data_IF_979728233769
#
_entry.id   IF_979728233769
#
_cell.length_a   1.000
_cell.length_b   1.000
_cell.length_c   1.000
_cell.angle_alpha   90.00
_cell.angle_beta   90.00
_cell.angle_gamma   90.00
#
_symmetry.space_group_name_H-M   'P 1'
#
loop_
_entity.id
_entity.type
_entity.pdbx_description
1 polymer ?
#
# COMPACT_ATOMS: atom_id res chain seq x y z
N UNK A 1 -11.47 -34.98 75.76
CA UNK A 1 -11.22 -35.51 74.17
C UNK A 1 -11.24 -34.44 73.23
N UNK A 2 -10.09 -33.68 72.87
CA UNK A 2 -10.58 -32.33 71.87
C UNK A 2 -9.50 -32.78 70.66
N UNK A 3 -7.93 -33.13 71.07
CA UNK A 3 -6.83 -33.03 70.10
C UNK A 3 -6.41 -33.48 68.92
N UNK A 4 -7.69 -34.47 68.60
CA UNK A 4 -7.31 -35.07 67.88
C UNK A 4 -8.21 -34.88 66.10
N UNK A 5 -8.92 -34.35 66.35
CA UNK A 5 -9.68 -33.24 65.04
C UNK A 5 -8.75 -32.64 64.38
N UNK A 6 -7.93 -31.91 64.98
CA UNK A 6 -7.06 -30.53 64.32
C UNK A 6 -5.78 -31.05 63.72
N UNK A 7 -5.87 -32.49 62.97
CA UNK A 7 -4.42 -33.05 62.78
C UNK A 7 -4.96 -33.40 61.84
N UNK A 8 -6.22 -33.59 61.25
CA UNK A 8 -7.08 -33.95 59.98
C UNK A 8 -7.22 -33.55 58.95
N UNK A 9 -7.39 -31.95 59.69
CA UNK A 9 -7.84 -31.03 58.23
C UNK A 9 -6.48 -30.15 57.68
N UNK A 10 -5.11 -30.71 58.05
CA UNK A 10 -3.95 -30.15 56.71
C UNK A 10 -3.73 -31.18 56.48
N UNK A 11 -4.62 -32.54 55.99
CA UNK A 11 -4.39 -33.35 55.23
C UNK A 11 -5.27 -33.45 53.60
N UNK A 12 -6.08 -32.68 53.54
CA UNK A 12 -6.83 -32.46 52.90
C UNK A 12 -6.64 -31.29 51.66
N UNK A 13 -5.39 -30.50 52.00
CA UNK A 13 -4.91 -29.76 51.05
C UNK A 13 -3.53 -29.61 49.82
N UNK A 14 -3.02 -30.57 49.81
CA UNK A 14 -2.22 -31.47 49.52
C UNK A 14 -2.66 -31.67 47.82
N UNK A 15 -3.64 -30.63 47.13
CA UNK A 15 -3.48 -30.72 45.92
C UNK A 15 -2.04 -30.52 44.68
N UNK A 16 -1.74 -31.72 44.88
CA UNK A 16 -0.73 -32.37 43.72
C UNK A 16 -0.21 -30.83 42.73
N UNK A 17 0.45 -29.84 43.14
CA UNK A 17 0.34 -29.31 41.97
C UNK A 17 1.60 -29.49 40.60
N UNK A 18 0.55 -29.77 39.70
CA UNK A 18 1.26 -30.25 38.48
C UNK A 18 2.46 -29.07 37.99
N UNK A 19 3.45 -29.23 38.46
CA UNK A 19 4.14 -28.13 37.82
C UNK A 19 4.78 -28.38 36.25
N UNK A 20 4.70 -27.40 35.51
CA UNK A 20 5.17 -27.52 34.11
C UNK A 20 6.99 -28.29 34.14
N UNK A 21 7.00 -29.02 33.36
CA UNK A 21 8.21 -30.15 33.58
C UNK A 21 9.34 -29.35 32.05
N UNK A 22 11.14 -29.05 32.72
CA UNK A 22 11.31 -28.36 31.80
C UNK A 22 11.65 -29.15 30.36
N UNK A 23 10.97 -30.52 30.55
CA UNK A 23 11.67 -31.14 28.87
C UNK A 23 10.28 -30.14 28.09
N UNK A 24 8.78 -30.11 28.49
CA UNK A 24 7.36 -29.29 27.95
C UNK A 24 7.95 -27.91 27.61
N UNK A 25 8.79 -27.14 28.24
CA UNK A 25 9.43 -26.26 28.02
C UNK A 25 10.10 -25.99 26.92
N UNK A 26 11.68 -26.77 26.76
CA UNK A 26 11.93 -26.76 25.59
C UNK A 26 11.29 -27.56 24.39
N UNK A 27 10.62 -28.28 24.66
CA UNK A 27 10.11 -28.62 23.13
C UNK A 27 9.27 -27.51 22.77
N UNK A 28 8.68 -26.85 23.51
CA UNK A 28 7.50 -25.56 23.33
C UNK A 28 8.57 -23.84 22.50
N UNK A 29 10.13 -23.98 22.87
CA UNK A 29 11.20 -23.18 22.72
C UNK A 29 11.29 -23.65 21.32
N UNK A 30 11.50 -25.49 20.83
CA UNK A 30 12.14 -25.12 19.90
C UNK A 30 10.76 -25.17 18.73
N UNK A 31 9.44 -25.52 18.62
CA UNK A 31 8.74 -25.58 17.44
C UNK A 31 8.68 -24.42 17.42
N UNK A 32 8.59 -22.74 18.22
CA UNK A 32 8.36 -21.99 17.92
C UNK A 32 9.68 -21.43 17.75
N UNK A 33 11.20 -21.67 17.62
CA UNK A 33 11.94 -21.03 16.97
C UNK A 33 11.97 -21.52 15.65
N UNK A 34 11.73 -22.95 15.04
CA UNK A 34 11.17 -23.32 13.73
C UNK A 34 9.86 -22.53 13.12
N UNK A 35 8.61 -22.27 13.55
CA UNK A 35 8.15 -21.27 13.15
C UNK A 35 8.28 -20.18 13.03
N UNK A 36 9.27 -19.19 13.85
CA UNK A 36 9.26 -17.91 13.79
C UNK A 36 10.35 -17.84 12.27
N UNK A 37 11.56 -18.87 12.16
CA UNK A 37 12.12 -19.41 11.17
C UNK A 37 11.19 -19.16 9.74
N UNK A 38 9.88 -19.93 9.72
CA UNK A 38 9.29 -19.92 8.26
C UNK A 38 8.11 -18.93 8.15
N UNK A 39 8.10 -18.04 9.35
CA UNK A 39 6.80 -17.02 9.59
C UNK A 39 7.47 -15.64 9.28
N UNK A 40 7.88 -15.89 7.48
CA UNK A 40 7.55 -14.31 6.90
C UNK A 40 6.59 -14.44 5.59
N UNK A 41 5.71 -13.69 5.59
CA UNK A 41 5.02 -13.29 4.48
C UNK A 41 5.62 -12.46 3.78
N UNK A 42 6.08 -12.81 2.12
CA UNK A 42 6.51 -11.19 1.67
C UNK A 42 5.19 -10.61 1.10
N UNK A 43 4.85 -9.57 1.96
CA UNK A 43 3.88 -8.59 1.59
C UNK A 43 4.48 -7.05 0.75
N UNK A 44 5.89 -7.09 0.14
CA UNK A 44 6.08 -6.23 0.10
C UNK A 44 6.27 -6.80 -1.31
N UNK A 45 6.06 -7.40 -2.44
CA UNK A 45 6.18 -7.65 -3.85
C UNK A 45 4.29 -7.67 -4.59
N UNK A 46 3.54 -8.24 -3.06
CA UNK A 46 2.53 -8.06 -3.28
C UNK A 46 1.19 -6.12 -3.41
N UNK A 47 2.32 -5.30 -1.93
CA UNK A 47 2.00 -4.19 -1.82
C UNK A 47 2.72 -3.38 -3.28
N UNK A 48 3.49 -3.57 -3.86
CA UNK A 48 4.11 -3.13 -4.89
C UNK A 48 3.19 -3.21 -6.61
N UNK A 49 3.62 -4.52 -6.49
CA UNK A 49 1.95 -4.50 -7.68
C UNK A 49 0.44 -3.95 -7.20
N UNK A 50 -0.07 -3.88 -6.22
CA UNK A 50 -0.80 -3.01 -5.96
C UNK A 50 -0.87 -1.92 -6.14
N UNK A 51 -0.08 -1.31 -5.62
CA UNK A 51 0.38 0.48 -6.40
C UNK A 51 0.62 0.81 -7.44
N UNK A 52 1.35 -0.34 -8.17
CA UNK A 52 1.42 -0.31 -9.83
C UNK A 52 0.02 -0.07 -10.47
N UNK A 53 -0.52 -1.30 -10.10
CA UNK A 53 -2.06 -1.04 -10.52
C UNK A 53 -3.03 0.08 -10.05
N UNK A 54 -2.81 0.32 -8.72
CA UNK A 54 -3.27 1.62 -8.69
C UNK A 54 -2.67 3.20 -9.69
N UNK A 55 -1.85 3.04 -9.54
CA UNK A 55 -1.35 4.74 -10.26
C UNK A 55 -1.46 3.95 -11.94
N UNK A 56 -1.67 3.55 -12.48
CA UNK A 56 -2.17 3.12 -13.92
C UNK A 56 -3.73 3.25 -13.95
N UNK A 57 -4.48 2.66 -12.54
CA UNK A 57 -5.79 2.98 -12.85
C UNK A 57 -5.75 5.02 -12.96
N UNK A 58 -5.07 5.54 -11.52
CA UNK A 58 -4.96 6.95 -11.69
C UNK A 58 -4.60 7.37 -13.22
N UNK A 59 -3.70 6.64 -13.57
CA UNK A 59 -3.28 7.64 -14.96
C UNK A 59 -4.22 7.68 -16.05
N UNK A 60 -5.09 6.37 -16.16
CA UNK A 60 -6.12 6.38 -17.00
C UNK A 60 -7.18 7.64 -16.89
N UNK A 61 -7.47 7.75 -15.42
CA UNK A 61 -8.76 8.55 -15.12
C UNK A 61 -7.76 10.31 -15.19
N UNK A 62 -6.85 10.50 -15.39
CA UNK A 62 -5.80 11.49 -15.83
C UNK A 62 -6.27 11.77 -16.92
N UNK A 63 -6.19 11.24 -17.95
CA UNK A 63 -5.90 11.00 -19.27
C UNK A 63 -7.33 11.24 -20.12
N UNK A 64 -8.72 10.93 -19.53
CA UNK A 64 -9.36 10.73 -19.74
C UNK A 64 -9.91 12.60 -19.09
N UNK A 65 -9.48 12.64 -18.47
CA UNK A 65 -10.03 14.36 -18.08
C UNK A 65 -9.29 15.36 -18.71
N UNK A 66 -7.79 15.10 -19.11
CA UNK A 66 -7.19 15.68 -20.34
C UNK A 66 -7.95 15.59 -21.01
N UNK A 67 -8.16 14.33 -21.93
CA UNK A 67 -9.26 14.31 -23.22
C UNK A 67 -10.50 15.37 -23.01
N UNK A 68 -11.34 15.11 -22.01
CA UNK A 68 -11.84 16.45 -21.65
C UNK A 68 -11.59 17.63 -21.70
N UNK A 69 -10.46 18.28 -21.17
CA UNK A 69 -10.07 19.41 -20.90
C UNK A 69 -9.53 20.09 -22.29
N UNK A 70 -8.70 19.56 -23.28
CA UNK A 70 -8.53 19.62 -24.73
C UNK A 70 -9.65 19.55 -25.26
N UNK A 71 -10.91 18.85 -25.35
CA UNK A 71 -12.24 18.87 -26.27
C UNK A 71 -12.68 20.51 -25.57
N UNK A 72 -12.38 20.85 -24.36
CA UNK A 72 -13.16 22.37 -24.05
C UNK A 72 -12.15 23.54 -24.90
N UNK A 73 -10.86 23.53 -24.45
CA UNK A 73 -10.02 24.30 -24.67
C UNK A 73 -8.71 23.48 -25.52
N UNK A 74 -8.55 23.54 -26.81
CA UNK A 74 -7.87 23.28 -28.35
C UNK A 74 -6.46 23.62 -27.77
N UNK A 75 -6.31 25.10 -27.17
CA UNK A 75 -5.29 25.62 -26.90
C UNK A 75 -3.89 24.99 -25.86
N UNK A 76 -4.66 23.68 -25.31
CA UNK A 76 -4.08 23.04 -24.08
C UNK A 76 -3.43 21.54 -25.25
N UNK A 77 -3.28 21.86 -26.68
CA UNK A 77 -2.62 21.13 -27.33
C UNK A 77 -0.55 21.48 -27.28
N UNK A 78 -0.08 20.76 -27.43
CA UNK A 78 1.41 20.62 -26.78
C UNK A 78 1.90 20.59 -25.75
N UNK A 79 1.08 20.96 -24.95
CA UNK A 79 1.75 21.21 -23.81
C UNK A 79 1.26 20.45 -22.90
N UNK A 80 1.90 20.66 -21.40
CA UNK A 80 2.08 19.43 -20.28
C UNK A 80 1.43 19.95 -18.60
N UNK A 81 1.07 18.98 -18.05
CA UNK A 81 0.86 19.59 -15.91
C UNK A 81 1.91 20.48 -15.57
N UNK A 82 3.16 20.85 -16.52
CA UNK A 82 4.22 21.48 -15.68
C UNK A 82 3.79 23.11 -15.95
N UNK A 83 2.72 23.25 -16.89
CA UNK A 83 2.22 24.47 -17.49
C UNK A 83 0.95 24.71 -16.56
N UNK A 84 0.95 25.98 -16.30
CA UNK A 84 -0.20 26.39 -15.35
C UNK A 84 -1.37 26.41 -15.94
N UNK A 85 -1.22 27.18 -17.26
CA UNK A 85 -3.07 26.70 -17.95
C UNK A 85 -3.38 24.97 -18.09
N UNK A 86 -2.45 23.99 -18.52
CA UNK A 86 -2.73 22.68 -18.53
C UNK A 86 -3.29 22.29 -17.19
N UNK A 87 -2.15 22.33 -16.10
CA UNK A 87 -2.61 22.37 -14.93
C UNK A 87 -3.66 22.69 -14.16
N UNK A 88 -4.05 23.49 -14.25
CA UNK A 88 -5.56 24.38 -14.02
C UNK A 88 -6.84 23.74 -14.41
N UNK A 89 -6.63 23.42 -15.64
CA UNK A 89 -7.79 23.44 -16.59
C UNK A 89 -8.16 21.56 -16.23
N UNK A 90 -6.88 20.43 -16.03
CA UNK A 90 -6.97 19.44 -15.42
C UNK A 90 -7.31 19.93 -14.37
N UNK A 91 -6.98 20.32 -13.21
CA UNK A 91 -7.10 20.34 -12.06
C UNK A 91 -8.48 20.91 -11.70
N UNK A 92 -9.06 21.68 -12.66
CA UNK A 92 -10.29 21.98 -12.28
C UNK A 92 -11.54 20.96 -12.08
N UNK A 93 -11.39 20.15 -12.96
CA UNK A 93 -12.20 18.53 -13.12
C UNK A 93 -11.40 17.39 -11.99
N UNK A 94 -10.39 17.57 -11.37
CA UNK A 94 -10.58 17.30 -10.23
C UNK A 94 -10.98 17.83 -8.65
N UNK A 95 -11.58 16.57 -7.76
CA UNK A 95 -11.98 16.97 -6.71
C UNK A 95 -10.89 17.39 -5.88
N UNK A 96 -11.27 18.71 -4.90
CA UNK A 96 -10.49 19.67 -4.40
C UNK A 96 -9.29 20.44 -5.10
N UNK A 97 -9.07 20.61 -6.59
CA UNK A 97 -8.67 20.85 -7.34
C UNK A 97 -6.99 20.94 -7.52
N UNK A 98 -6.26 22.16 -7.55
CA UNK A 98 -4.78 21.64 -7.74
C UNK A 98 -3.81 21.29 -6.24
N UNK A 99 -4.56 21.81 -5.25
CA UNK A 99 -4.17 21.58 -4.42
C UNK A 99 -4.21 19.55 -3.86
N UNK A 100 -4.78 19.27 -4.38
CA UNK A 100 -5.28 17.67 -4.36
C UNK A 100 -4.64 16.64 -5.62
N UNK A 101 -3.61 17.77 -6.35
CA UNK A 101 -2.74 16.82 -7.67
C UNK A 101 -2.39 15.45 -7.17
N UNK A 102 -2.72 14.46 -7.73
CA UNK A 102 -2.41 12.80 -7.17
C UNK A 102 -0.77 12.92 -7.98
N UNK A 103 -0.68 11.97 -6.79
CA UNK A 103 1.18 11.53 -6.69
C UNK A 103 0.59 9.89 -6.88
N UNK A 104 1.96 9.54 -7.25
CA UNK A 104 2.26 8.19 -7.82
C UNK A 104 2.61 6.94 -6.70
N UNK A 105 1.93 6.03 -6.37
CA UNK A 105 2.35 5.44 -5.07
C UNK A 105 3.75 4.64 -5.02
N UNK A 106 3.93 4.22 -6.65
CA UNK A 106 5.79 3.59 -7.12
C UNK A 106 7.14 4.53 -6.20
N UNK A 107 6.74 6.04 -7.11
CA UNK A 107 7.75 6.81 -7.32
C UNK A 107 7.73 8.00 -6.62
N UNK A 108 5.88 8.18 -5.81
CA UNK A 108 5.40 9.28 -4.87
C UNK A 108 5.90 10.87 -5.87
N UNK A 109 5.97 10.65 -6.90
CA UNK A 109 6.35 11.75 -8.06
C UNK A 109 4.80 12.32 -8.08
N UNK A 110 4.67 13.87 -8.62
CA UNK A 110 3.21 13.97 -8.92
C UNK A 110 3.37 13.25 -10.81
N UNK A 111 1.81 12.78 -11.23
CA UNK A 111 1.38 12.63 -11.99
C UNK A 111 2.02 14.18 -13.08
N UNK A 112 2.69 13.76 -14.39
CA UNK A 112 2.71 14.55 -15.51
C UNK A 112 1.92 14.08 -16.95
N UNK A 113 1.05 14.87 -17.13
CA UNK A 113 -0.15 14.64 -18.34
C UNK A 113 0.86 15.48 -19.36
N UNK A 114 1.26 14.94 -20.66
CA UNK A 114 1.42 15.59 -21.84
C UNK A 114 0.49 15.47 -22.57
N UNK A 115 0.12 16.72 -23.66
CA UNK A 115 -0.92 16.99 -24.75
C UNK A 115 -0.54 17.25 -25.53
N UNK A 116 0.00 16.05 -26.30
CA UNK A 116 0.70 16.27 -27.41
C UNK A 116 -0.08 17.44 -28.78
N UNK A 117 0.60 17.66 -29.32
CA UNK A 117 0.22 18.62 -30.71
C UNK A 117 -0.99 18.12 -31.84
N UNK A 118 -0.50 17.16 -31.70
CA UNK A 118 -1.45 15.79 -32.43
C UNK A 118 -2.46 15.34 -31.71
N UNK A 119 -3.09 15.74 -30.37
CA UNK A 119 -4.21 15.51 -29.58
C UNK A 119 -4.03 14.05 -29.00
N UNK A 120 -2.24 13.84 -28.66
CA UNK A 120 -1.77 12.08 -27.92
C UNK A 120 -1.85 12.49 -26.41
N UNK A 121 -2.43 11.81 -25.92
CA UNK A 121 -2.17 12.10 -24.53
C UNK A 121 -1.65 10.27 -23.61
N UNK A 122 -0.14 11.06 -23.58
CA UNK A 122 0.43 11.09 -22.27
C UNK A 122 0.50 10.62 -20.52
N UNK A 123 0.57 9.67 -19.98
CA UNK A 123 0.60 10.20 -18.48
C UNK A 123 1.77 9.05 -18.21
N UNK A 124 2.74 9.92 -17.06
CA UNK A 124 3.74 9.53 -16.54
C UNK A 124 4.37 9.83 -15.31
N UNK A 125 5.27 9.72 -14.35
CA UNK A 125 5.74 10.45 -13.09
C UNK A 125 6.97 11.26 -13.45
N UNK A 126 6.91 12.06 -14.86
CA UNK A 126 8.04 12.76 -15.29
C UNK A 126 9.19 12.15 -15.56
N UNK A 127 9.12 10.41 -15.47
CA UNK A 127 10.20 9.90 -16.17
C UNK A 127 9.94 8.57 -16.58
N UNK A 128 9.49 8.06 -16.00
CA UNK A 128 8.54 6.98 -16.75
C UNK A 128 7.34 6.89 -17.39
N UNK A 129 6.87 6.51 -18.43
CA UNK A 129 4.99 6.58 -18.88
C UNK A 129 4.82 5.39 -18.39
N UNK A 130 3.47 5.58 -17.82
CA UNK A 130 2.51 4.91 -17.37
C UNK A 130 1.61 4.72 -17.96
N UNK A 131 0.81 5.38 -18.82
CA UNK A 131 -0.11 5.47 -20.05
C UNK A 131 0.24 6.05 -21.16
N UNK A 132 -0.22 5.83 -22.38
CA UNK A 132 -1.11 4.34 -22.16
C UNK A 132 -0.41 2.86 -22.67
N UNK A 133 1.02 3.17 -22.38
CA UNK A 133 1.72 1.98 -21.69
C UNK A 133 2.99 2.13 -20.93
N UNK A 134 2.76 1.78 -19.99
CA UNK A 134 3.65 1.72 -19.02
C UNK A 134 4.81 1.41 -19.03
N UNK A 135 5.74 2.05 -18.77
CA UNK A 135 7.47 1.53 -18.91
C UNK A 135 8.01 1.57 -17.54
N UNK A 136 9.72 1.22 -17.54
CA UNK A 136 9.87 1.42 -16.63
C UNK A 136 10.03 0.66 -15.21
N UNK A 137 10.10 1.88 -14.01
CA UNK A 137 9.16 1.16 -12.52
C UNK A 137 7.90 0.48 -12.62
N UNK A 138 7.44 0.99 -13.86
CA UNK A 138 5.86 0.35 -13.92
C UNK A 138 5.58 -0.68 -14.38
N UNK A 139 6.36 -1.45 -14.62
CA UNK A 139 6.37 -2.71 -15.69
C UNK A 139 7.42 -3.90 -14.98
N UNK A 140 7.79 -3.49 -13.67
CA UNK A 140 8.92 -4.41 -12.72
C UNK A 140 8.31 -5.37 -11.92
#
# INVERSE_FOLDING_TARGET
>A
MTSLSIRKMNELSKKKKKGFTLVELIIVIAIIAILAAIAIPKFGSITKKSNITADIATAKNLSGIAAQAVAEQQSLLGTNSGTAATKTAIAGKLDGGEANWPKTKVTQANFVVTIGSDGDITVGDGTDQIYPKAAGKFVS
#
